data_IF_087971483431
#
_entry.id   IF_087971483431
#
_cell.length_a   1.000
_cell.length_b   1.000
_cell.length_c   1.000
_cell.angle_alpha   90.00
_cell.angle_beta   90.00
_cell.angle_gamma   90.00
#
_symmetry.space_group_name_H-M   'P 1'
#
loop_
_entity.id
_entity.type
_entity.pdbx_description
1 polymer ?
#
# COMPACT_ATOMS: atom_id res chain seq x y z
N UNK A 1 7.64 -18.77 4.03
CA UNK A 1 7.38 -17.58 3.76
C UNK A 1 5.61 -16.54 3.55
N UNK A 2 5.33 -17.20 4.43
CA UNK A 2 3.80 -16.95 4.94
C UNK A 2 3.74 -15.32 5.80
N UNK A 3 4.74 -14.96 6.66
CA UNK A 3 4.80 -13.87 7.57
C UNK A 3 5.22 -12.35 6.65
N UNK A 4 6.10 -12.71 5.98
CA UNK A 4 6.43 -11.36 4.66
C UNK A 4 5.35 -11.37 4.00
N UNK A 5 4.61 -12.11 3.54
CA UNK A 5 3.22 -12.06 2.51
C UNK A 5 2.27 -11.40 2.90
N UNK A 6 1.82 -11.76 3.99
CA UNK A 6 1.50 -11.17 5.23
C UNK A 6 1.57 -9.46 5.40
N UNK A 7 2.72 -9.09 5.62
CA UNK A 7 2.99 -8.29 6.10
C UNK A 7 3.15 -7.21 4.74
N UNK A 8 3.59 -7.75 3.17
CA UNK A 8 3.24 -7.14 2.15
C UNK A 8 2.26 -6.70 1.78
N UNK A 9 1.25 -7.21 1.77
CA UNK A 9 -0.36 -7.20 1.35
C UNK A 9 -1.14 -6.37 3.18
N UNK A 10 -0.25 -6.65 3.68
CA UNK A 10 -1.40 -5.14 4.90
C UNK A 10 -0.57 -4.15 4.47
N UNK A 11 1.08 -3.57 4.28
CA UNK A 11 1.27 -2.83 3.84
C UNK A 11 1.00 -1.99 3.04
N UNK A 12 0.60 -2.91 1.90
CA UNK A 12 -0.12 -2.68 0.38
C UNK A 12 -1.76 -1.78 0.88
N UNK A 13 -2.57 -2.38 1.55
CA UNK A 13 -3.95 -2.26 2.04
C UNK A 13 -4.08 -1.17 2.55
N UNK A 14 -3.04 -1.26 4.03
CA UNK A 14 -3.45 0.25 4.51
C UNK A 14 -2.53 1.22 3.85
N UNK A 15 -1.45 1.02 3.21
CA UNK A 15 -1.08 2.47 2.06
C UNK A 15 -2.05 2.78 0.79
N UNK A 16 -2.82 1.87 0.51
CA UNK A 16 -3.81 2.49 -0.24
C UNK A 16 -5.34 2.50 -0.11
N UNK A 17 -5.47 2.41 1.60
CA UNK A 17 -6.43 3.10 2.18
C UNK A 17 -6.08 4.64 2.56
N UNK A 18 -4.85 4.93 2.64
CA UNK A 18 -3.86 5.99 3.21
C UNK A 18 -4.29 7.05 1.90
N UNK A 19 -3.98 6.82 0.35
CA UNK A 19 -4.12 7.47 -0.77
C UNK A 19 -5.03 7.81 -0.86
N UNK A 20 -6.28 6.53 -0.63
CA UNK A 20 -7.71 6.88 -0.92
C UNK A 20 -8.16 7.95 -0.31
N UNK A 21 -7.88 8.08 1.55
CA UNK A 21 -8.16 8.99 1.83
C UNK A 21 -7.27 10.37 1.39
N UNK A 22 -6.26 10.68 1.44
CA UNK A 22 -5.34 11.15 0.82
C UNK A 22 -6.44 12.22 -0.97
N UNK A 23 -6.62 11.44 -1.52
CA UNK A 23 -7.60 11.72 -2.55
C UNK A 23 -9.21 12.53 -2.28
N UNK A 24 -9.41 11.47 -1.12
CA UNK A 24 -11.02 12.22 -0.60
C UNK A 24 -10.81 13.45 0.00
N UNK A 25 -9.67 14.04 0.60
CA UNK A 25 -9.44 14.93 1.21
C UNK A 25 -8.56 15.99 0.49
N UNK A 26 -9.10 15.80 -0.76
CA UNK A 26 -8.16 16.39 -1.99
C UNK A 26 -9.83 17.04 -2.36
N UNK A 27 -10.85 16.66 -2.48
CA UNK A 27 -12.49 16.89 -2.75
C UNK A 27 -13.08 17.47 -1.44
N UNK A 28 -12.87 17.67 -0.12
CA UNK A 28 -13.31 18.01 0.58
C UNK A 28 -12.17 18.90 1.18
N UNK A 29 -10.80 19.67 0.82
CA UNK A 29 -10.41 20.76 0.62
C UNK A 29 -9.77 20.43 2.16
N UNK A 30 -9.51 19.30 2.69
CA UNK A 30 -8.54 18.75 4.00
C UNK A 30 -7.58 18.17 3.69
N UNK A 31 -6.65 17.80 4.53
CA UNK A 31 -5.76 17.15 4.56
C UNK A 31 -6.14 15.49 5.62
N UNK A 32 -6.35 14.58 4.90
CA UNK A 32 -6.75 13.42 5.37
C UNK A 32 -5.04 12.49 5.25
N UNK A 33 -4.52 12.90 5.16
CA UNK A 33 -3.01 12.07 5.03
C UNK A 33 -2.65 11.36 6.44
N UNK A 34 -3.01 10.46 6.84
CA UNK A 34 -3.19 9.97 8.39
C UNK A 34 -1.13 9.59 8.41
N UNK A 35 -0.70 9.07 7.02
CA UNK A 35 1.09 9.04 7.34
C UNK A 35 1.64 10.48 7.45
N UNK A 36 1.11 11.70 7.25
CA UNK A 36 1.54 12.69 7.22
C UNK A 36 1.18 13.36 8.70
N UNK A 37 -0.38 13.01 8.93
CA UNK A 37 -0.68 13.69 10.47
C UNK A 37 0.05 12.87 11.62
N UNK A 38 0.11 11.60 11.31
CA UNK A 38 0.91 10.67 12.23
C UNK A 38 2.58 11.26 12.26
N UNK A 39 3.24 11.15 10.99
CA UNK A 39 4.62 11.41 11.01
C UNK A 39 5.72 12.75 10.56
N UNK A 40 4.30 14.12 10.68
CA UNK A 40 4.54 14.78 9.71
C UNK A 40 5.81 16.07 10.42
N UNK A 41 6.14 15.30 11.58
CA UNK A 41 7.46 16.12 12.12
C UNK A 41 8.28 15.69 11.48
N UNK A 42 8.54 14.09 11.01
CA UNK A 42 9.66 13.61 10.45
C UNK A 42 9.52 13.06 9.18
N UNK A 43 9.64 14.07 7.70
CA UNK A 43 9.95 14.34 6.76
C UNK A 43 10.29 13.37 6.00
N UNK A 44 11.40 12.57 6.47
CA UNK A 44 12.47 11.63 6.00
C UNK A 44 11.91 10.40 6.25
N UNK A 45 10.98 10.06 7.68
CA UNK A 45 10.83 8.72 7.76
C UNK A 45 9.25 8.46 7.13
N UNK A 46 7.95 9.69 7.06
CA UNK A 46 7.01 9.56 5.95
C UNK A 46 7.72 9.06 4.44
N UNK A 47 8.54 9.37 3.90
CA UNK A 47 8.95 9.37 2.61
C UNK A 47 9.32 7.81 2.06
N UNK A 48 10.34 7.25 3.27
CA UNK A 48 10.80 5.93 3.61
C UNK A 48 9.06 5.03 3.34
N UNK A 49 7.88 5.32 4.26
CA UNK A 49 7.22 4.75 4.88
C UNK A 49 6.54 4.30 2.97
N UNK A 50 6.64 5.78 2.17
CA UNK A 50 5.52 5.68 1.13
C UNK A 50 6.57 4.17 0.29
N UNK A 51 7.65 4.81 0.10
CA UNK A 51 8.52 4.10 -0.94
C UNK A 51 8.10 2.65 -0.37
N UNK A 52 8.27 2.07 0.92
CA UNK A 52 8.01 0.42 1.10
C UNK A 52 6.48 0.15 0.78
N UNK A 53 5.70 1.15 0.69
CA UNK A 53 4.13 0.54 0.49
C UNK A 53 4.12 0.80 -0.99
N UNK A 54 4.60 1.79 -1.84
CA UNK A 54 4.78 1.32 -3.10
C UNK A 54 5.58 0.17 -3.67
N UNK A 55 6.36 -0.36 -3.26
CA UNK A 55 7.50 -1.83 -3.03
C UNK A 55 6.96 -2.64 -3.29
N UNK A 56 5.67 -3.00 -1.62
CA UNK A 56 5.22 -3.95 -1.49
C UNK A 56 3.90 -3.84 -2.49
N UNK A 57 3.32 -3.19 -3.14
CA UNK A 57 2.10 -3.04 -4.05
C UNK A 57 2.46 -3.56 -5.42
N UNK A 58 3.90 -3.43 -5.54
CA UNK A 58 4.63 -4.02 -7.01
C UNK A 58 4.59 -4.94 -6.63
N UNK A 59 5.25 -5.17 -5.81
CA UNK A 59 5.97 -6.81 -5.31
C UNK A 59 4.52 -7.83 -5.26
N UNK A 60 3.54 -7.66 -4.77
CA UNK A 60 1.83 -8.36 -4.72
C UNK A 60 1.14 -8.59 -5.47
N UNK A 61 1.16 -6.80 -6.45
CA UNK A 61 0.54 -6.99 -7.39
C UNK A 61 1.91 -7.79 -8.42
N UNK A 62 3.01 -7.73 -8.90
CA UNK A 62 3.35 -8.96 -10.04
C UNK A 62 3.47 -10.24 -9.49
N UNK A 63 3.30 -10.70 -7.96
CA UNK A 63 2.97 -11.85 -8.13
C UNK A 63 1.27 -12.31 -8.06
N UNK A 64 0.80 -11.50 -8.17
CA UNK A 64 -0.50 -11.65 -8.26
C UNK A 64 -0.98 -11.49 -9.83
N UNK A 65 -0.37 -10.81 -10.65
CA UNK A 65 -0.17 -10.58 -11.92
C UNK A 65 -0.07 -11.99 -13.11
N UNK A 66 1.38 -12.51 -12.32
CA UNK A 66 2.10 -13.21 -12.67
C UNK A 66 1.41 -15.07 -12.39
N UNK A 67 1.01 -15.24 -11.37
CA UNK A 67 -0.21 -16.27 -10.62
C UNK A 67 -0.86 -16.24 -11.09
N UNK A 68 -1.67 -15.61 -12.03
CA UNK A 68 -3.08 -16.01 -13.00
C UNK A 68 -2.09 -16.58 -14.26
N UNK A 69 -1.57 -17.40 -14.64
CA UNK A 69 -3.00 -18.90 -14.48
C UNK A 69 -2.25 -19.64 -13.21
N UNK A 70 -2.75 -19.97 -12.19
CA UNK A 70 -3.15 -20.85 -11.22
C UNK A 70 -4.53 -21.10 -10.91
N UNK A 71 -5.51 -20.47 -11.63
CA UNK A 71 -7.06 -20.79 -11.75
C UNK A 71 -7.31 -21.32 -12.56
N UNK A 72 -6.44 -22.01 -13.63
CA UNK A 72 -6.63 -23.36 -14.51
C UNK A 72 -6.32 -23.98 -14.09
N UNK A 73 -7.41 -24.50 -13.09
CA UNK A 73 -8.01 -25.75 -12.52
C UNK A 73 -7.98 -26.91 -13.38
N UNK A 74 -7.14 -28.37 -13.63
CA UNK A 74 -7.53 -29.09 -14.37
C UNK A 74 -9.00 -29.18 -13.61
N UNK A 75 -9.85 -29.62 -14.79
CA UNK A 75 -10.87 -30.56 -14.88
C UNK A 75 -11.49 -30.82 -16.26
#
# INVERSE_FOLDING_TARGET
>A
MKALTGIMVLLTVVGGINWGLVALGYFLNTNLNVVNLLLGTWPMVEMIVYLLVGLSALVVGYAHLTKKCSMCTHS
#
